data_IF_257921440989
#
_entry.id   IF_257921440989
#
_cell.length_a   1.000
_cell.length_b   1.000
_cell.length_c   1.000
_cell.angle_alpha   90.00
_cell.angle_beta   90.00
_cell.angle_gamma   90.00
#
_symmetry.space_group_name_H-M   'P 1'
#
loop_
_entity.id
_entity.type
_entity.pdbx_description
1 polymer ?
#
# COMPACT_ATOMS: atom_id res chain seq x y z
N UNK A 1 -15.30 3.79 12.49
CA UNK A 1 -14.02 3.00 12.49
C UNK A 1 -13.60 4.43 12.71
N UNK A 2 -12.28 4.79 11.57
CA UNK A 2 -11.46 5.71 11.59
C UNK A 2 -12.24 7.10 12.24
N UNK A 3 -13.16 7.41 12.01
CA UNK A 3 -13.66 8.87 12.99
C UNK A 3 -14.21 8.26 14.15
N UNK A 4 -14.35 7.68 14.58
CA UNK A 4 -14.83 6.82 15.82
C UNK A 4 -13.44 6.72 16.97
N UNK A 5 -12.27 6.52 15.98
CA UNK A 5 -11.05 6.65 16.82
C UNK A 5 -10.64 7.55 16.57
N UNK A 6 -11.09 8.96 16.44
CA UNK A 6 -10.79 10.27 16.42
C UNK A 6 -9.77 10.60 15.05
N UNK A 7 -9.93 9.74 13.96
CA UNK A 7 -8.80 9.74 12.52
C UNK A 7 -9.94 10.47 11.44
N UNK A 8 -10.02 11.54 11.28
CA UNK A 8 -10.64 11.87 10.18
C UNK A 8 -10.55 12.18 8.80
N UNK A 9 -10.74 10.63 8.24
CA UNK A 9 -10.17 10.83 6.62
C UNK A 9 -10.70 11.58 5.36
N UNK A 10 -10.42 11.91 4.43
CA UNK A 10 -10.92 12.61 3.40
C UNK A 10 -11.95 11.16 2.54
N UNK A 11 -13.23 11.68 2.67
CA UNK A 11 -14.09 10.38 1.99
C UNK A 11 -13.85 10.96 0.27
N UNK A 12 -13.89 9.65 0.02
CA UNK A 12 -13.56 9.23 -1.76
C UNK A 12 -14.58 8.13 -2.01
N UNK A 13 -15.32 8.16 -2.94
CA UNK A 13 -16.35 7.71 -4.02
C UNK A 13 -15.98 6.84 -4.56
N UNK A 14 -16.34 5.20 -4.10
CA UNK A 14 -16.25 4.22 -5.72
C UNK A 14 -16.71 4.71 -6.46
N UNK A 15 -16.21 3.85 -7.28
CA UNK A 15 -16.62 3.64 -8.90
C UNK A 15 -18.38 4.09 -9.53
N UNK A 16 -19.42 3.35 -8.37
CA UNK A 16 -20.51 2.94 -8.74
C UNK A 16 -21.34 4.34 -8.15
N UNK A 17 -20.49 5.17 -7.05
CA UNK A 17 -20.47 6.26 -6.11
C UNK A 17 -20.90 7.69 -6.71
N UNK A 18 -20.69 8.14 -8.06
CA UNK A 18 -20.40 8.87 -8.96
C UNK A 18 -19.02 9.60 -8.94
N UNK A 19 -18.42 10.89 -9.64
CA UNK A 19 -17.37 11.57 -10.02
C UNK A 19 -16.98 12.89 -9.47
N UNK A 20 -15.59 13.34 -8.79
CA UNK A 20 -14.65 11.70 -8.98
C UNK A 20 -14.69 10.69 -8.11
N UNK A 21 -14.40 9.77 -8.46
CA UNK A 21 -14.46 8.54 -7.33
C UNK A 21 -12.75 7.94 -7.78
N UNK A 22 -12.50 7.13 -6.70
CA UNK A 22 -10.99 6.59 -6.57
C UNK A 22 -10.21 6.20 -7.77
N UNK A 23 -11.20 5.39 -8.96
CA UNK A 23 -10.03 5.63 -10.18
C UNK A 23 -9.68 6.62 -10.77
N UNK A 24 -10.55 8.07 -10.85
CA UNK A 24 -9.96 9.08 -11.51
C UNK A 24 -9.14 9.79 -10.53
N UNK A 25 -9.06 9.57 -9.07
CA UNK A 25 -8.02 9.91 -8.52
C UNK A 25 -6.87 9.45 -8.29
N UNK A 26 -7.00 8.01 -8.50
CA UNK A 26 -5.26 7.38 -8.91
C UNK A 26 -5.27 7.38 -9.89
N UNK A 27 -5.69 8.04 -11.12
CA UNK A 27 -5.47 8.33 -12.85
C UNK A 27 -4.59 9.75 -12.76
N UNK A 28 -5.15 10.90 -11.85
CA UNK A 28 -4.89 11.90 -11.32
C UNK A 28 -3.68 11.92 -10.58
N UNK A 29 -2.82 10.89 -10.29
CA UNK A 29 -1.44 10.75 -9.60
C UNK A 29 -1.77 11.16 -7.95
N UNK A 30 -2.84 11.51 -7.87
CA UNK A 30 -3.42 12.24 -6.07
C UNK A 30 -2.81 11.09 -5.09
N UNK A 31 -2.15 9.86 -5.15
CA UNK A 31 -2.03 9.10 -4.17
C UNK A 31 -0.31 7.69 -4.38
N UNK A 32 0.23 8.24 -3.73
CA UNK A 32 2.01 7.61 -3.76
C UNK A 32 1.46 6.35 -3.09
N UNK A 33 0.42 5.63 -2.32
CA UNK A 33 0.20 4.83 -1.76
C UNK A 33 -0.91 4.45 -1.18
N UNK A 34 -1.01 3.01 -1.41
CA UNK A 34 -2.49 2.45 -1.41
C UNK A 34 -2.71 1.21 -0.96
N UNK A 35 -3.71 0.95 0.67
CA UNK A 35 -3.81 0.10 0.90
C UNK A 35 -5.03 -0.53 0.49
N UNK A 36 -5.29 -2.12 0.14
CA UNK A 36 -6.87 -2.44 -0.52
C UNK A 36 -6.88 -3.54 -0.02
N UNK A 37 -7.61 -4.35 1.53
CA UNK A 37 -8.12 -5.60 1.45
C UNK A 37 -9.20 -5.94 1.33
N UNK A 38 -9.54 -6.88 0.64
CA UNK A 38 -11.27 -7.31 0.46
C UNK A 38 -10.78 -8.70 0.75
N UNK A 39 -11.95 -9.17 1.38
CA UNK A 39 -13.00 -10.10 1.66
C UNK A 39 -13.62 -10.78 0.81
N UNK A 40 -14.28 -11.36 0.47
CA UNK A 40 -15.78 -12.06 -0.47
C UNK A 40 -15.45 -12.07 -1.74
N UNK A 41 -16.45 -12.53 -2.84
CA UNK A 41 -15.83 -12.83 -4.09
C UNK A 41 -16.70 -11.16 -4.71
N UNK A 42 -17.36 -10.96 -4.12
CA UNK A 42 -18.30 -9.43 -4.71
C UNK A 42 -17.22 -8.07 -4.51
N UNK A 43 -16.81 -8.15 -3.42
CA UNK A 43 -15.64 -7.08 -2.89
C UNK A 43 -14.68 -7.22 -3.83
N UNK A 44 -14.03 -8.71 -4.13
CA UNK A 44 -13.34 -8.76 -4.89
C UNK A 44 -13.21 -8.49 -6.31
N UNK A 45 -14.42 -8.37 -6.53
CA UNK A 45 -14.95 -7.66 -8.24
C UNK A 45 -14.93 -6.63 -8.18
N UNK A 46 -15.42 -5.81 -7.33
CA UNK A 46 -15.32 -4.23 -7.30
C UNK A 46 -14.10 -3.80 -6.53
N UNK A 47 -13.46 -4.39 -6.20
CA UNK A 47 -11.54 -3.92 -5.72
C UNK A 47 -10.80 -4.09 -7.05
N UNK A 48 -11.26 -4.91 -8.10
CA UNK A 48 -10.23 -5.60 -9.04
C UNK A 48 -10.00 -3.96 -9.73
N UNK A 49 -10.63 -2.91 -9.96
CA UNK A 49 -10.49 -1.69 -10.79
C UNK A 49 -9.72 -0.96 -9.74
N UNK A 50 -9.86 -1.01 -8.23
CA UNK A 50 -8.55 -0.49 -7.67
C UNK A 50 -7.12 -0.61 -7.61
N UNK A 51 -6.81 -1.93 -7.81
CA UNK A 51 -5.88 -2.84 -8.02
C UNK A 51 -5.17 -2.83 -9.40
N UNK A 52 -6.14 -2.41 -10.35
CA UNK A 52 -5.16 -2.66 -11.95
C UNK A 52 -5.07 -1.29 -11.65
N UNK A 53 -5.91 -0.29 -11.25
CA UNK A 53 -5.63 1.26 -12.08
C UNK A 53 -4.17 1.06 -10.66
N UNK A 54 -4.10 0.97 -9.60
CA UNK A 54 -3.22 1.06 -9.04
C UNK A 54 -1.62 0.53 -9.69
N UNK A 55 -2.02 -0.80 -10.03
CA UNK A 55 -0.86 -1.06 -10.83
C UNK A 55 -0.15 -0.46 -12.66
N UNK A 56 -1.16 0.34 -13.21
CA UNK A 56 -1.03 0.77 -14.09
C UNK A 56 -0.35 2.20 -14.23
N UNK A 57 -0.92 2.95 -12.99
CA UNK A 57 -0.58 4.25 -12.81
C UNK A 57 0.52 4.04 -11.75
N UNK A 58 1.09 2.97 -11.26
CA UNK A 58 2.74 3.27 -10.96
C UNK A 58 2.97 2.90 -9.09
N UNK A 59 1.38 3.20 -8.70
CA UNK A 59 1.17 3.51 -7.20
C UNK A 59 1.36 2.18 -6.37
N UNK A 60 2.48 2.13 -5.35
CA UNK A 60 2.99 1.31 -4.45
C UNK A 60 1.24 1.45 -3.70
N UNK A 61 1.34 -0.15 -3.62
CA UNK A 61 -0.02 -0.66 -3.22
C UNK A 61 0.15 -1.96 -2.25
N UNK A 62 -0.76 -2.39 -0.84
CA UNK A 62 -0.56 -3.52 -0.31
C UNK A 62 -1.98 -4.38 -0.25
N UNK A 63 -1.85 -5.60 -0.23
CA UNK A 63 -3.51 -6.22 -0.20
C UNK A 63 -3.78 -7.18 0.55
N UNK A 64 -2.98 -6.99 1.79
CA UNK A 64 -3.14 -7.63 3.25
C UNK A 64 -2.34 -6.42 4.01
N UNK A 65 -3.32 -6.13 5.63
CA UNK A 65 -3.00 -5.04 6.43
C UNK A 65 -1.43 -5.26 7.09
N UNK A 66 -0.87 -6.72 7.12
CA UNK A 66 0.57 -7.34 7.58
C UNK A 66 1.20 -6.95 6.43
N UNK A 67 0.98 -7.07 5.39
CA UNK A 67 1.95 -6.26 4.33
C UNK A 67 2.04 -4.53 4.70
N UNK A 68 0.73 -3.76 4.66
CA UNK A 68 0.88 -2.36 4.73
C UNK A 68 1.02 -1.91 6.16
N UNK A 69 1.97 -2.68 7.68
CA UNK A 69 2.14 -2.54 8.27
C UNK A 69 3.72 -2.37 7.98
N UNK A 70 4.34 -3.53 7.37
CA UNK A 70 5.54 -4.02 7.27
C UNK A 70 5.96 -2.63 6.40
N UNK A 71 5.57 -2.46 5.27
CA UNK A 71 5.86 -0.84 4.46
C UNK A 71 5.47 0.03 5.29
N UNK A 72 4.57 0.13 6.32
CA UNK A 72 4.88 1.47 7.09
C UNK A 72 5.96 1.43 7.99
N UNK A 73 6.82 0.03 8.88
CA UNK A 73 7.82 0.09 9.64
C UNK A 73 9.28 0.58 8.67
N UNK A 74 8.99 0.05 7.41
CA UNK A 74 10.48 0.61 6.20
C UNK A 74 10.38 2.01 5.94
N UNK A 75 9.17 2.68 6.34
CA UNK A 75 9.28 3.85 6.16
C UNK A 75 10.29 4.99 7.15
N UNK A 76 11.04 4.11 8.52
CA UNK A 76 11.84 4.69 9.34
C UNK A 76 13.03 4.21 8.78
N UNK A 77 13.43 3.56 7.91
CA UNK A 77 14.80 2.94 7.58
C UNK A 77 15.34 3.93 6.04
N UNK A 78 16.61 3.62 6.09
CA UNK A 78 16.64 4.25 4.58
C UNK A 78 17.95 3.32 4.10
N UNK A 79 16.61 2.53 2.80
CA UNK A 79 17.49 1.44 1.89
C UNK A 79 18.76 1.59 1.45
N UNK A 80 19.34 3.14 1.75
CA UNK A 80 20.77 3.37 0.87
C UNK A 80 21.70 3.57 1.95
N UNK A 81 21.42 3.84 3.17
CA UNK A 81 22.35 3.99 4.43
C UNK A 81 23.45 2.66 4.81
N UNK A 82 23.25 1.53 4.49
CA UNK A 82 24.27 0.17 4.29
C UNK A 82 24.13 -0.56 3.21
N UNK A 83 24.99 -1.12 2.73
CA UNK A 83 25.54 -2.34 2.13
C UNK A 83 26.45 -3.24 2.77
N UNK A 84 25.77 -4.33 2.74
CA UNK A 84 26.43 -5.46 2.99
C UNK A 84 26.78 -7.14 2.31
N UNK A 85 27.71 -7.15 2.05
CA UNK A 85 28.05 -8.52 0.64
C UNK A 85 27.55 -9.50 1.60
N UNK A 86 27.58 -10.64 0.79
CA UNK A 86 26.96 -12.09 1.18
C UNK A 86 28.45 -12.60 1.91
N UNK A 87 29.45 -12.02 1.63
CA UNK A 87 30.98 -12.64 1.97
C UNK A 87 31.00 -12.10 3.71
N UNK A 88 30.83 -10.89 3.73
CA UNK A 88 30.46 -10.31 5.09
C UNK A 88 29.50 -10.77 5.94
N UNK A 89 28.21 -10.96 5.32
CA UNK A 89 27.14 -11.65 6.03
C UNK A 89 27.49 -12.57 6.12
N UNK A 90 28.01 -13.57 5.72
CA UNK A 90 28.91 -15.22 6.25
C UNK A 90 29.86 -14.94 7.35
N UNK A 91 30.33 -13.86 7.39
CA UNK A 91 31.55 -13.91 8.43
C UNK A 91 31.05 -13.36 9.95
N UNK A 92 29.91 -12.58 9.88
CA UNK A 92 29.32 -12.78 10.92
C UNK A 92 28.75 -13.59 11.34
N UNK A 93 28.38 -14.73 11.30
CA UNK A 93 27.83 -15.56 11.60
C UNK A 93 29.39 -16.56 12.34
N UNK A 94 30.37 -16.72 11.79
CA UNK A 94 31.52 -16.78 12.49
C UNK A 94 32.18 -16.87 13.82
N UNK A 95 31.66 -15.21 13.59
CA UNK A 95 32.05 -14.78 15.15
C UNK A 95 31.20 -14.67 16.49
N UNK A 96 29.91 -15.41 15.95
CA UNK A 96 29.36 -15.97 17.17
C UNK A 96 29.58 -17.35 17.90
#
# INVERSE_FOLDING_TARGET
>A
MLGEAGINPRLVNKVHEGRPHIQDRIKNGEYTYIINTTAGRRAIEDSRVIRRSALQYKVHYDTTLNGGFATTMALNADATEKVTSVQEMHAQIKKS
#
